data_IF_731199465962
#
_entry.id   IF_731199465962
#
_cell.length_a   1.000
_cell.length_b   1.000
_cell.length_c   1.000
_cell.angle_alpha   90.00
_cell.angle_beta   90.00
_cell.angle_gamma   90.00
#
_symmetry.space_group_name_H-M   'P 1'
#
loop_
_entity.id
_entity.type
_entity.pdbx_description
1 polymer ?
#
# COMPACT_ATOMS: atom_id res chain seq x y z
N UNK A 1 1.65 66.62 54.16
CA UNK A 1 1.75 65.55 53.26
C UNK A 1 1.57 64.14 53.01
N UNK A 2 0.74 64.14 51.75
CA UNK A 2 -0.37 63.32 51.55
C UNK A 2 0.52 61.91 51.17
N UNK A 3 0.81 60.29 51.81
CA UNK A 3 1.68 59.53 51.12
C UNK A 3 1.04 59.35 49.89
N UNK A 4 1.45 58.94 48.70
CA UNK A 4 1.65 58.38 47.70
C UNK A 4 1.74 57.27 47.47
N UNK A 5 0.50 56.51 47.38
CA UNK A 5 -0.19 54.90 47.22
C UNK A 5 0.81 54.51 46.08
N UNK A 6 1.42 53.77 46.13
CA UNK A 6 2.22 52.87 44.84
C UNK A 6 1.62 52.89 43.63
N UNK A 7 1.53 52.87 42.78
CA UNK A 7 0.21 52.65 41.41
C UNK A 7 0.08 50.94 41.10
N UNK A 8 0.94 50.78 41.27
CA UNK A 8 0.77 49.02 41.34
C UNK A 8 0.51 48.73 42.59
N UNK A 9 -0.43 49.03 44.04
CA UNK A 9 -1.07 48.34 45.23
C UNK A 9 -2.60 48.75 44.27
N UNK A 10 -2.82 49.49 43.75
CA UNK A 10 -4.00 50.19 43.33
C UNK A 10 -4.53 48.89 42.04
N UNK A 11 -3.70 48.95 41.68
CA UNK A 11 -3.46 47.34 40.13
C UNK A 11 -4.15 46.01 40.83
N UNK A 12 -3.91 45.71 41.70
CA UNK A 12 -3.69 43.97 42.64
C UNK A 12 -5.15 44.13 43.14
N UNK A 13 -5.91 45.36 43.32
CA UNK A 13 -7.22 45.05 43.72
C UNK A 13 -8.52 45.71 43.11
N UNK A 14 -8.18 46.32 41.60
CA UNK A 14 -9.16 46.31 40.50
C UNK A 14 -9.92 45.15 39.66
N UNK A 15 -10.82 44.75 39.99
CA UNK A 15 -11.66 43.48 39.73
C UNK A 15 -12.20 43.90 38.20
N UNK A 16 -12.28 45.37 38.03
CA UNK A 16 -12.55 45.52 36.51
C UNK A 16 -11.83 45.55 35.46
N UNK A 17 -10.46 45.56 35.87
CA UNK A 17 -9.77 45.34 34.62
C UNK A 17 -9.24 43.84 34.35
N UNK A 18 -9.81 42.97 34.98
CA UNK A 18 -9.34 40.90 35.33
C UNK A 18 -9.67 40.49 34.05
N UNK A 19 -11.38 40.58 33.68
CA UNK A 19 -11.51 40.36 32.10
C UNK A 19 -10.81 40.61 31.01
N UNK A 20 -10.53 41.53 30.97
CA UNK A 20 -9.68 42.16 29.77
C UNK A 20 -8.33 41.65 29.69
N UNK A 21 -7.89 41.70 31.07
CA UNK A 21 -6.37 40.97 31.22
C UNK A 21 -6.41 38.96 31.02
N UNK A 22 -7.36 38.42 31.43
CA UNK A 22 -7.80 37.60 31.14
C UNK A 22 -8.01 36.68 29.84
N UNK A 23 -8.86 37.82 29.19
CA UNK A 23 -9.22 37.77 27.66
C UNK A 23 -7.71 37.97 26.78
N UNK A 24 -6.58 38.74 26.83
CA UNK A 24 -5.40 38.99 26.79
C UNK A 24 -4.44 38.17 26.54
N UNK A 25 -4.76 36.97 27.50
CA UNK A 25 -3.65 36.11 28.17
C UNK A 25 -4.42 34.67 27.09
N UNK A 26 -5.69 33.84 27.65
CA UNK A 26 -6.45 33.07 26.77
C UNK A 26 -6.67 33.42 25.51
N UNK A 27 -7.23 34.22 24.69
CA UNK A 27 -7.02 34.47 23.05
C UNK A 27 -5.97 33.92 21.96
N UNK A 28 -4.73 34.47 22.60
CA UNK A 28 -3.53 33.98 21.75
C UNK A 28 -3.69 32.13 21.93
N UNK A 29 -4.02 31.81 23.40
CA UNK A 29 -3.68 30.34 23.76
C UNK A 29 -4.53 29.83 22.61
N UNK A 30 -5.77 30.02 22.32
CA UNK A 30 -7.11 29.24 21.79
C UNK A 30 -7.06 29.46 20.38
N UNK A 31 -6.05 30.41 19.86
CA UNK A 31 -6.16 30.81 18.70
C UNK A 31 -4.92 29.59 18.04
N UNK A 32 -4.30 29.58 18.92
CA UNK A 32 -2.98 28.35 18.31
C UNK A 32 -3.05 27.08 18.97
N UNK A 33 -4.18 27.07 19.61
CA UNK A 33 -4.63 25.63 19.81
C UNK A 33 -5.79 25.18 18.09
N UNK A 34 -6.25 26.36 17.82
CA UNK A 34 -7.47 25.91 16.60
C UNK A 34 -6.53 25.70 15.49
N UNK A 35 -5.15 26.50 15.88
CA UNK A 35 -4.50 26.12 14.58
C UNK A 35 -3.62 25.02 14.39
N UNK A 36 -3.32 24.52 15.42
CA UNK A 36 -2.82 23.42 15.66
C UNK A 36 -3.51 22.39 15.31
N UNK A 37 -4.74 22.29 15.95
CA UNK A 37 -5.96 21.31 15.75
C UNK A 37 -6.40 21.44 13.82
N UNK A 38 -6.26 22.66 13.03
CA UNK A 38 -5.83 22.74 11.45
C UNK A 38 -4.68 21.69 11.17
N UNK A 39 -3.97 21.79 11.47
CA UNK A 39 -2.97 21.57 10.85
C UNK A 39 -2.45 19.80 11.39
N UNK A 40 -3.07 19.32 12.26
CA UNK A 40 -3.41 17.81 13.04
C UNK A 40 -4.19 17.16 11.85
N UNK A 41 -5.42 17.67 11.85
CA UNK A 41 -6.44 17.66 10.74
C UNK A 41 -6.28 17.38 9.32
N UNK A 42 -5.70 18.47 8.82
CA UNK A 42 -4.87 18.16 7.62
C UNK A 42 -3.73 16.52 7.35
N UNK A 43 -2.68 16.71 8.70
CA UNK A 43 -1.95 15.87 8.58
C UNK A 43 -2.50 14.26 8.34
N UNK A 44 -3.25 13.80 9.49
CA UNK A 44 -4.25 12.49 9.27
C UNK A 44 -4.94 12.35 7.67
N UNK A 45 -5.72 13.63 7.23
CA UNK A 45 -6.55 13.79 6.26
C UNK A 45 -5.47 12.80 4.72
N UNK A 46 -4.41 13.47 5.08
CA UNK A 46 -3.29 13.51 4.09
C UNK A 46 -2.45 11.20 4.42
N UNK A 47 -2.72 11.35 5.20
CA UNK A 47 -2.24 9.91 5.74
C UNK A 47 -3.63 9.00 5.46
N UNK A 48 -4.77 9.32 5.59
CA UNK A 48 -6.06 8.15 5.70
C UNK A 48 -6.60 8.67 3.67
N UNK A 49 -5.95 9.77 3.25
CA UNK A 49 -5.79 9.43 1.97
C UNK A 49 -4.71 8.94 1.00
N UNK A 50 -3.39 8.53 1.54
CA UNK A 50 -2.74 7.97 1.08
C UNK A 50 -3.02 6.37 1.30
N UNK A 51 -3.60 5.91 2.37
CA UNK A 51 -4.26 4.67 2.29
C UNK A 51 -5.13 4.37 1.62
N UNK A 52 -6.07 5.20 1.59
CA UNK A 52 -7.36 4.56 0.09
C UNK A 52 -6.44 4.90 -1.09
N UNK A 53 -5.47 5.66 -1.60
CA UNK A 53 -4.97 5.12 -2.69
C UNK A 53 -4.34 4.20 -2.71
N UNK A 54 -3.44 3.57 -2.01
CA UNK A 54 -2.94 2.22 -1.76
C UNK A 54 -4.15 0.91 -2.30
N UNK A 55 -5.09 1.44 -1.41
CA UNK A 55 -6.50 0.40 -2.05
C UNK A 55 -7.25 0.46 -2.69
N UNK A 56 -6.83 1.89 -3.87
CA UNK A 56 -7.51 1.93 -4.79
C UNK A 56 -6.79 1.18 -5.90
N UNK A 57 -5.03 1.12 -6.04
CA UNK A 57 -4.24 0.75 -6.90
C UNK A 57 -4.09 -1.06 -6.58
N UNK A 58 -4.16 -1.28 -5.50
CA UNK A 58 -3.93 -2.52 -5.06
C UNK A 58 -5.43 -3.30 -5.66
N UNK A 59 -6.63 -2.60 -5.66
CA UNK A 59 -8.23 -3.04 -6.32
C UNK A 59 -7.70 -3.10 -8.14
N UNK A 60 -7.42 -2.07 -8.54
CA UNK A 60 -7.03 -1.91 -10.12
C UNK A 60 -6.05 -3.25 -10.06
N UNK A 61 -5.12 -3.56 -9.96
CA UNK A 61 -4.13 -4.38 -10.04
C UNK A 61 -4.65 -5.66 -10.12
N UNK A 62 -5.10 -5.90 -9.18
CA UNK A 62 -6.15 -7.17 -8.60
C UNK A 62 -6.97 -7.66 -9.38
N UNK A 63 -7.25 -7.24 -10.85
CA UNK A 63 -8.39 -7.18 -11.69
C UNK A 63 -7.45 -7.42 -13.25
N UNK A 64 -6.19 -7.32 -12.95
CA UNK A 64 -5.81 -7.02 -14.38
C UNK A 64 -4.86 -8.77 -14.45
N UNK A 65 -5.21 -9.25 -15.78
CA UNK A 65 -4.62 -10.46 -16.48
C UNK A 65 -3.11 -10.69 -16.24
N UNK A 66 -2.51 -9.59 -16.80
CA UNK A 66 -1.25 -9.50 -16.84
C UNK A 66 -1.03 -7.79 -17.01
N UNK A 67 -0.03 -7.52 -16.80
CA UNK A 67 0.84 -6.29 -16.26
C UNK A 67 1.47 -6.19 -17.56
N UNK A 68 1.62 -4.53 -18.02
CA UNK A 68 3.07 -4.20 -19.01
C UNK A 68 3.76 -2.76 -18.20
N UNK A 69 4.77 -2.10 -18.85
CA UNK A 69 4.95 -1.04 -18.43
C UNK A 69 4.79 0.27 -18.32
N UNK A 70 3.31 0.27 -19.80
CA UNK A 70 2.31 1.86 -20.18
C UNK A 70 1.41 1.50 -18.59
N UNK A 71 1.22 0.20 -18.26
CA UNK A 71 -0.25 0.34 -17.11
C UNK A 71 0.22 0.37 -15.91
N UNK A 72 1.79 0.25 -15.80
CA UNK A 72 2.45 0.83 -14.13
C UNK A 72 2.77 1.96 -14.43
N UNK A 73 3.01 2.39 -15.77
CA UNK A 73 3.28 4.08 -16.06
C UNK A 73 1.73 4.63 -15.56
N UNK A 74 1.05 4.34 -15.74
CA UNK A 74 -0.28 4.91 -15.91
C UNK A 74 -0.88 4.83 -14.35
N UNK A 75 -0.75 3.69 -14.18
CA UNK A 75 -1.28 3.38 -12.57
C UNK A 75 0.10 4.39 -11.30
N UNK A 76 0.62 4.52 -11.67
CA UNK A 76 1.59 5.45 -10.84
C UNK A 76 1.48 7.25 -10.68
N UNK A 77 1.02 7.30 -12.54
CA UNK A 77 0.32 8.56 -12.74
C UNK A 77 -1.11 8.80 -12.14
N UNK A 78 -1.63 8.05 -12.34
CA UNK A 78 -3.15 7.85 -11.56
C UNK A 78 -2.74 8.37 -10.06
N UNK A 79 -2.16 7.54 -9.41
CA UNK A 79 -2.19 7.95 -8.04
C UNK A 79 -1.44 9.15 -7.62
N UNK A 80 -0.33 9.52 -8.68
CA UNK A 80 0.16 11.33 -8.70
C UNK A 80 -1.26 12.29 -8.50
N UNK A 81 -1.98 12.10 -9.13
CA UNK A 81 -3.24 13.00 -9.37
C UNK A 81 -4.86 12.59 -8.09
N UNK A 82 -4.44 11.40 -7.22
CA UNK A 82 -5.06 11.30 -6.38
C UNK A 82 -5.07 11.34 -5.29
N UNK A 83 -3.16 11.56 -4.67
CA UNK A 83 -3.32 12.61 -3.94
C UNK A 83 -3.13 13.96 -3.63
N UNK A 84 -3.00 14.33 -2.78
CA UNK A 84 -3.75 15.57 -2.16
C UNK A 84 -2.43 16.67 -2.40
N UNK A 85 -2.64 17.92 -2.66
CA UNK A 85 -1.79 18.57 -3.22
C UNK A 85 -0.26 18.84 -1.79
N UNK A 86 -0.91 18.75 -1.11
CA UNK A 86 0.30 19.10 0.14
C UNK A 86 1.22 17.97 0.42
N UNK A 87 1.33 16.72 -0.02
CA UNK A 87 2.36 15.87 -0.35
C UNK A 87 3.40 16.50 -1.56
N UNK A 88 4.20 16.34 -1.10
CA UNK A 88 5.47 17.26 -1.62
C UNK A 88 6.14 16.29 -2.52
N UNK A 89 6.55 14.64 -2.23
CA UNK A 89 6.78 13.77 -2.42
C UNK A 89 6.68 12.48 -1.91
N UNK A 90 6.40 11.68 -3.09
CA UNK A 90 5.79 10.32 -3.21
C UNK A 90 6.78 9.35 -3.40
N UNK A 91 6.45 8.14 -3.01
CA UNK A 91 6.83 6.88 -3.52
C UNK A 91 6.03 5.70 -3.61
N UNK A 92 6.42 4.79 -4.64
CA UNK A 92 5.54 3.81 -4.89
C UNK A 92 6.16 2.68 -5.73
N UNK A 93 6.18 1.19 -4.58
CA UNK A 93 6.52 0.21 -5.33
C UNK A 93 4.91 -0.93 -5.15
N UNK A 94 5.08 -1.79 -6.23
CA UNK A 94 4.07 -2.52 -6.84
C UNK A 94 5.07 -3.86 -7.02
N UNK A 95 4.57 -4.60 -6.12
CA UNK A 95 5.44 -6.11 -6.20
C UNK A 95 4.62 -7.24 -6.63
N UNK A 96 4.83 -8.20 -7.61
CA UNK A 96 3.89 -9.25 -7.58
C UNK A 96 5.10 -10.89 -6.88
N UNK A 97 4.41 -11.34 -6.17
CA UNK A 97 4.66 -12.02 -5.33
C UNK A 97 4.34 -13.43 -5.11
N UNK A 98 5.06 -14.69 -5.28
CA UNK A 98 4.39 -15.79 -5.11
C UNK A 98 5.25 -16.68 -4.27
N UNK A 99 4.50 -17.39 -3.82
CA UNK A 99 4.96 -19.04 -2.55
C UNK A 99 5.22 -19.87 -3.08
N UNK A 100 6.59 -20.36 -3.31
CA UNK A 100 6.96 -21.77 -3.17
C UNK A 100 8.05 -22.62 -2.27
N UNK A 101 7.85 -23.51 -2.20
CA UNK A 101 8.29 -24.33 -1.26
C UNK A 101 8.68 -23.71 0.28
N UNK A 102 7.53 -22.94 0.70
CA UNK A 102 7.89 -22.42 2.19
C UNK A 102 9.06 -21.17 1.79
N UNK A 103 8.89 -20.44 0.56
CA UNK A 103 9.91 -19.45 0.68
C UNK A 103 8.73 -18.61 -0.79
N UNK A 104 9.03 -16.96 -0.46
CA UNK A 104 8.16 -15.95 -1.10
C UNK A 104 9.27 -15.81 -1.80
N UNK A 105 9.07 -15.42 -3.04
CA UNK A 105 9.60 -15.39 -4.62
C UNK A 105 8.99 -13.87 -5.12
N UNK A 106 9.73 -12.69 -5.54
CA UNK A 106 9.72 -11.79 -5.76
C UNK A 106 9.28 -12.62 -7.48
N UNK A 107 8.32 -11.99 -8.27
CA UNK A 107 7.79 -12.15 -10.13
C UNK A 107 8.66 -11.10 -10.44
N UNK A 108 8.22 -9.83 -10.32
CA UNK A 108 8.24 -8.60 -10.48
C UNK A 108 8.13 -7.36 -9.50
N UNK A 109 8.63 -6.71 -9.74
CA UNK A 109 8.89 -5.65 -8.81
C UNK A 109 9.02 -3.78 -9.75
N UNK A 110 7.83 -3.09 -9.45
CA UNK A 110 7.86 -2.03 -10.38
C UNK A 110 7.93 -0.80 -8.56
N UNK A 111 9.00 0.35 -9.07
CA UNK A 111 8.80 1.07 -8.27
C UNK A 111 9.41 2.67 -8.57
N UNK A 112 8.49 3.48 -8.43
CA UNK A 112 8.77 5.09 -8.52
C UNK A 112 8.57 5.82 -7.41
N UNK A 113 9.53 6.91 -7.50
CA UNK A 113 9.81 7.30 -6.08
C UNK A 113 10.38 8.84 -6.93
N UNK A 114 9.70 10.61 -6.10
CA UNK A 114 10.30 11.14 -6.41
C UNK A 114 11.70 12.02 -5.61
N UNK A 115 12.04 12.79 -6.65
CA UNK A 115 13.63 12.88 -6.08
C UNK A 115 13.58 13.66 -5.46
N UNK A 116 14.70 13.03 -4.27
CA UNK A 116 14.75 13.51 -2.70
C UNK A 116 13.68 13.28 -1.47
N UNK A 117 13.38 12.07 -1.96
CA UNK A 117 12.50 11.51 -1.58
C UNK A 117 13.53 9.76 -1.03
N UNK A 118 13.49 9.23 0.27
CA UNK A 118 14.01 8.01 0.44
C UNK A 118 12.88 6.94 -0.16
N UNK A 119 12.83 6.13 -1.13
CA UNK A 119 12.14 5.99 -1.78
C UNK A 119 12.20 4.28 -1.84
N UNK A 120 11.05 3.69 -2.38
CA UNK A 120 11.24 1.94 -2.47
C UNK A 120 11.97 1.88 -3.38
N UNK A 121 13.42 1.26 -3.36
CA UNK A 121 13.60 -0.03 -4.30
C UNK A 121 13.22 -1.17 -5.04
N UNK A 122 12.92 -1.36 -6.13
CA UNK A 122 12.68 -3.02 -6.38
C UNK A 122 12.79 -3.66 -5.44
N UNK A 123 11.43 -4.73 -5.40
CA UNK A 123 11.50 -5.63 -3.84
C UNK A 123 12.45 -6.86 -4.87
N UNK A 124 12.98 -7.22 -3.98
CA UNK A 124 14.15 -8.63 -4.48
C UNK A 124 13.80 -9.68 -3.64
N UNK A 125 13.56 -10.92 -3.19
CA UNK A 125 13.48 -11.81 -2.69
C UNK A 125 13.83 -11.86 -1.06
N UNK A 126 15.08 -11.48 -0.91
CA UNK A 126 15.94 -11.06 0.13
C UNK A 126 14.84 -10.19 0.79
N UNK A 127 14.33 -9.03 0.04
CA UNK A 127 13.35 -7.94 0.66
C UNK A 127 12.17 -7.94 1.34
N UNK A 128 11.75 -9.29 1.03
CA UNK A 128 9.82 -9.11 1.09
C UNK A 128 10.13 -8.89 2.56
N UNK A 129 8.91 -8.22 2.74
CA UNK A 129 8.75 -7.90 4.28
C UNK A 129 7.70 -8.92 5.14
N UNK A 130 8.37 -9.66 5.33
CA UNK A 130 7.36 -11.08 5.95
C UNK A 130 6.38 -10.82 7.65
N UNK A 131 6.49 -9.85 7.57
CA UNK A 131 5.97 -8.93 8.96
C UNK A 131 4.23 -8.79 8.43
N UNK A 132 4.33 -8.72 7.07
CA UNK A 132 3.00 -8.49 6.62
C UNK A 132 2.73 -9.08 5.43
N UNK A 133 2.91 -10.21 5.09
CA UNK A 133 2.55 -11.65 4.34
C UNK A 133 1.56 -12.57 5.11
N UNK A 134 1.14 -12.62 4.30
CA UNK A 134 -0.01 -13.68 4.86
C UNK A 134 0.04 -14.95 4.47
N UNK A 135 -0.30 -16.31 5.32
CA UNK A 135 -0.47 -17.46 4.97
C UNK A 135 -0.38 -17.49 3.79
N UNK A 136 -0.21 -18.18 2.93
CA UNK A 136 0.07 -18.46 1.61
C UNK A 136 -0.30 -20.29 1.18
N UNK A 137 -0.81 -20.45 0.10
CA UNK A 137 -0.84 -22.26 -0.11
C UNK A 137 0.03 -22.29 -1.23
N UNK A 138 0.61 -23.05 -1.52
CA UNK A 138 1.94 -23.18 -2.12
C UNK A 138 1.36 -22.71 -3.52
N UNK A 139 2.11 -22.68 -4.16
CA UNK A 139 2.06 -21.96 -5.51
C UNK A 139 0.58 -20.68 -5.72
N UNK A 140 0.38 -20.24 -4.59
CA UNK A 140 -0.07 -19.06 -4.54
C UNK A 140 0.34 -17.78 -5.04
N UNK A 141 -0.31 -16.68 -5.50
CA UNK A 141 0.70 -15.55 -5.37
C UNK A 141 -0.54 -13.79 -4.82
N UNK A 142 0.15 -13.03 -4.61
CA UNK A 142 -0.14 -11.71 -3.65
C UNK A 142 0.56 -10.69 -4.57
N UNK A 143 -0.16 -9.30 -4.48
CA UNK A 143 0.36 -8.04 -5.21
C UNK A 143 0.94 -7.37 -4.04
N UNK A 144 2.26 -7.13 -3.79
CA UNK A 144 2.59 -5.85 -2.51
C UNK A 144 2.22 -4.39 -3.42
N UNK A 145 1.20 -3.64 -2.63
CA UNK A 145 1.67 -2.47 -2.87
C UNK A 145 1.75 -1.35 -1.66
N UNK A 146 2.75 -0.79 -2.28
CA UNK A 146 3.20 -0.22 -1.26
C UNK A 146 3.56 1.65 -1.61
N UNK A 147 2.51 1.97 -0.73
CA UNK A 147 2.47 3.83 -1.31
C UNK A 147 2.92 4.91 0.15
N UNK A 148 4.02 5.83 -0.45
CA UNK A 148 4.72 6.31 0.17
C UNK A 148 4.93 7.64 0.12
N UNK A 149 3.98 9.14 0.72
CA UNK A 149 3.96 9.99 0.46
C UNK A 149 4.37 11.10 1.73
N UNK A 150 5.29 11.74 1.70
CA UNK A 150 5.53 13.21 2.34
C UNK A 150 4.80 14.35 2.45
N UNK A 151 4.18 14.44 3.55
CA UNK A 151 3.24 15.44 3.88
C UNK A 151 3.87 16.95 4.61
N UNK A 152 3.80 17.79 3.83
CA UNK A 152 4.33 19.13 4.36
C UNK A 152 3.28 19.98 4.88
N UNK A 153 3.68 20.66 6.37
CA UNK A 153 2.95 21.44 6.64
C UNK A 153 2.92 22.59 5.98
N UNK A 154 1.13 23.38 5.98
CA UNK A 154 0.96 25.09 5.17
C UNK A 154 2.29 25.83 5.93
N UNK A 155 2.28 26.05 7.10
CA UNK A 155 3.19 27.03 7.69
C UNK A 155 4.21 26.27 8.50
N UNK A 156 5.10 26.94 9.00
CA UNK A 156 6.31 26.62 9.84
C UNK A 156 5.83 26.63 11.05
N UNK A 157 5.55 27.33 11.95
CA UNK A 157 4.85 28.02 13.29
C UNK A 157 4.34 27.27 13.73
N UNK A 158 5.40 26.55 14.90
CA UNK A 158 5.09 25.54 15.63
C UNK A 158 5.95 24.58 15.64
N UNK A 159 6.87 24.90 14.83
CA UNK A 159 8.37 23.70 14.37
C UNK A 159 7.63 22.39 14.48
N UNK A 160 6.37 21.96 13.50
CA UNK A 160 6.06 20.69 12.81
C UNK A 160 7.04 20.26 12.25
N UNK A 161 7.28 18.86 12.21
CA UNK A 161 8.56 18.58 11.21
C UNK A 161 7.39 17.94 9.62
N UNK A 162 8.24 17.95 8.62
CA UNK A 162 7.27 16.93 7.48
C UNK A 162 7.24 15.74 8.31
N UNK A 163 6.28 14.90 7.43
CA UNK A 163 5.37 13.56 8.28
C UNK A 163 6.08 12.34 6.80
N UNK A 164 6.41 11.47 7.01
CA UNK A 164 6.39 10.73 5.59
C UNK A 164 5.28 9.51 6.06
N UNK A 165 4.31 9.32 5.40
CA UNK A 165 3.54 8.29 5.78
C UNK A 165 3.63 7.09 4.72
N UNK A 166 3.72 5.43 5.39
CA UNK A 166 3.68 4.62 4.34
C UNK A 166 2.91 3.97 4.87
N UNK A 167 2.09 3.27 3.93
CA UNK A 167 1.06 2.51 3.67
C UNK A 167 1.58 1.02 2.58
N UNK A 168 1.16 0.11 3.36
CA UNK A 168 1.25 -1.59 2.12
C UNK A 168 -0.12 -2.11 2.47
N UNK A 169 -0.41 -2.56 1.59
CA UNK A 169 -1.63 -3.65 1.17
C UNK A 169 -0.63 -4.18 0.42
N UNK A 170 -1.39 -5.91 1.14
CA UNK A 170 -1.16 -7.28 0.20
C UNK A 170 -2.77 -7.59 -0.05
N UNK A 171 -2.72 -7.67 -1.65
CA UNK A 171 -4.02 -8.25 -2.36
C UNK A 171 -3.80 -9.81 -2.82
N UNK A 172 -4.55 -10.35 -3.46
CA UNK A 172 -4.72 -11.62 -4.37
C UNK A 172 -5.22 -10.98 -5.78
N UNK A 173 -4.79 -11.63 -6.83
CA UNK A 173 -5.50 -11.29 -7.63
C UNK A 173 -6.84 -12.27 -7.64
N UNK A 174 -7.64 -11.71 -8.53
CA UNK A 174 -8.85 -12.22 -9.04
C UNK A 174 -9.33 -12.94 -9.81
N UNK A 175 -8.49 -12.68 -11.02
CA UNK A 175 -9.03 -13.87 -11.96
C UNK A 175 -8.14 -14.27 -12.76
N UNK A 176 -7.14 -14.02 -12.49
CA UNK A 176 -6.03 -15.19 -12.88
C UNK A 176 -5.07 -15.31 -11.17
N UNK A 177 -4.32 -16.76 -11.52
CA UNK A 177 -3.51 -16.69 -9.99
C UNK A 177 -2.17 -16.15 -9.72
N UNK A 178 -1.56 -16.00 -10.99
CA UNK A 178 -0.32 -14.55 -11.38
C UNK A 178 -0.48 -14.06 -11.92
N UNK A 179 -0.65 -12.98 -12.16
CA UNK A 179 -0.21 -11.37 -12.77
C UNK A 179 1.47 -11.67 -13.15
N UNK A 180 1.23 -11.94 -14.50
CA UNK A 180 2.56 -12.08 -15.40
C UNK A 180 2.78 -10.68 -15.59
N UNK A 181 4.12 -10.23 -15.77
CA UNK A 181 4.51 -9.06 -16.44
C UNK A 181 4.80 -9.34 -17.57
N UNK A 182 4.23 -8.12 -18.83
CA UNK A 182 4.42 -8.92 -20.51
C UNK A 182 5.90 -9.08 -20.88
N UNK A 183 7.03 -9.19 -19.81
CA UNK A 183 8.54 -9.36 -20.40
C UNK A 183 8.82 -10.11 -20.13
N UNK A 184 8.26 -11.26 -18.91
CA UNK A 184 8.14 -12.43 -17.91
C UNK A 184 7.49 -13.68 -19.21
N UNK A 185 7.91 -14.54 -18.82
CA UNK A 185 7.61 -15.95 -19.07
C UNK A 185 6.50 -16.37 -18.19
N UNK A 186 5.05 -16.59 -17.48
CA UNK A 186 4.47 -16.87 -16.86
C UNK A 186 4.75 -17.84 -16.27
N UNK A 187 5.38 -19.01 -17.33
CA UNK A 187 5.64 -20.80 -16.94
C UNK A 187 6.56 -20.91 -16.10
N UNK A 188 7.55 -20.04 -15.75
CA UNK A 188 8.86 -19.81 -15.37
C UNK A 188 8.73 -19.28 -13.74
N UNK A 189 7.40 -18.42 -13.53
CA UNK A 189 7.44 -17.88 -12.48
C UNK A 189 6.45 -18.80 -11.53
N UNK A 190 6.52 -19.16 -10.48
CA UNK A 190 6.17 -19.94 -9.77
C UNK A 190 5.66 -21.37 -9.75
N UNK A 191 6.59 -22.31 -10.77
CA UNK A 191 6.20 -23.66 -11.65
C UNK A 191 5.73 -24.26 -10.64
N UNK A 192 4.57 -24.98 -11.34
CA UNK A 192 3.52 -25.66 -10.64
C UNK A 192 4.51 -27.00 -10.42
N UNK A 193 4.93 -27.29 -8.81
CA UNK A 193 5.48 -28.86 -8.60
C UNK A 193 4.64 -29.23 -8.71
N UNK A 194 3.93 -30.33 -10.03
CA UNK A 194 3.25 -31.24 -10.26
C UNK A 194 3.59 -32.04 -9.08
N UNK A 195 3.55 -32.23 -7.58
CA UNK A 195 3.53 -33.54 -7.03
C UNK A 195 3.50 -34.68 -7.87
N UNK A 196 4.41 -34.97 -7.77
CA UNK A 196 5.18 -36.93 -8.25
C UNK A 196 4.20 -37.38 -7.00
N UNK A 197 2.84 -37.35 -7.37
CA UNK A 197 2.23 -38.65 -6.76
C UNK A 197 3.12 -40.26 -7.08
N UNK A 198 2.67 -40.56 -6.10
CA UNK A 198 3.80 -42.23 -6.74
C UNK A 198 3.47 -42.72 -7.61
N UNK A 199 3.96 -43.19 -8.39
CA UNK A 199 3.73 -43.28 -9.70
C UNK A 199 3.19 -45.08 -9.16
N UNK A 200 2.19 -45.40 -9.42
CA UNK A 200 1.51 -46.30 -9.47
C UNK A 200 2.37 -47.56 -10.17
N UNK A 201 2.87 -47.89 -9.46
CA UNK A 201 3.19 -49.19 -10.72
C UNK A 201 2.23 -49.76 -10.91
N UNK A 202 1.42 -49.70 -11.87
CA UNK A 202 0.50 -49.92 -12.83
C UNK A 202 1.26 -51.49 -14.03
N UNK A 203 1.21 -52.78 -13.60
CA UNK A 203 1.71 -53.45 -13.84
C UNK A 203 1.47 -53.56 -15.32
N UNK A 204 2.03 -54.26 -16.06
CA UNK A 204 1.68 -54.65 -17.53
C UNK A 204 0.64 -55.71 -18.08
N UNK A 205 -0.36 -55.23 -18.00
CA UNK A 205 -1.54 -56.84 -18.35
C UNK A 205 -1.81 -56.95 -19.86
N UNK A 206 -0.64 -57.29 -20.54
CA UNK A 206 -0.72 -58.34 -22.00
C UNK A 206 -1.71 -59.03 -21.90
N UNK A 207 -2.94 -59.00 -22.88
CA UNK A 207 -3.74 -59.79 -23.03
C UNK A 207 -4.48 -59.41 -24.46
N UNK A 208 -4.96 -59.60 -25.42
CA UNK A 208 -5.21 -60.92 -26.13
C UNK A 208 -6.43 -60.76 -26.45
N UNK A 209 -5.97 -60.58 -27.81
CA UNK A 209 -6.54 -60.65 -29.09
C UNK A 209 -8.34 -61.10 -28.77
N UNK A 210 -9.36 -60.69 -29.85
CA UNK A 210 -10.36 -60.91 -29.67
C UNK A 210 -11.48 -60.47 -30.76
N UNK A 211 -11.30 -60.65 -31.82
CA UNK A 211 -11.96 -60.22 -33.22
C UNK A 211 -13.22 -61.09 -32.98
N UNK A 212 -14.17 -59.87 -33.03
CA UNK A 212 -15.22 -60.11 -33.49
C UNK A 212 -15.77 -59.44 -34.46
N UNK A 213 -16.12 -60.16 -35.80
CA UNK A 213 -17.06 -59.56 -36.95
C UNK A 213 -18.33 -59.29 -36.44
N UNK A 214 -19.04 -58.49 -36.85
CA UNK A 214 -20.26 -58.56 -37.02
C UNK A 214 -20.48 -58.64 -38.69
N UNK A 215 -21.23 -59.29 -38.96
CA UNK A 215 -21.73 -60.17 -40.16
C UNK A 215 -22.99 -59.25 -40.80
N UNK A 216 -23.03 -58.24 -41.18
CA UNK A 216 -24.33 -57.44 -41.83
C UNK A 216 -25.45 -58.70 -42.89
N UNK A 217 -25.92 -59.51 -42.33
CA UNK A 217 -26.74 -60.57 -43.27
C UNK A 217 -27.71 -59.47 -44.01
N UNK A 218 -27.79 -59.31 -45.23
CA UNK A 218 -29.04 -58.98 -46.17
C UNK A 218 -29.37 -60.39 -46.16
N UNK A 219 -30.98 -59.90 -46.23
CA UNK A 219 -31.93 -61.17 -47.04
C UNK A 219 -33.44 -60.39 -46.70
N UNK A 220 -33.71 -59.97 -48.19
CA UNK A 220 -35.18 -60.34 -48.68
C UNK A 220 -36.41 -59.06 -48.01
#
# INVERSE_FOLDING_TARGET
MKPRTPALRRFGGDETANANVEFMLVFPIIVLWLAYSFLFFDAFKSNTQTEKIAFAVSDIMSRHDAVDATDLTFLTALQDKMLPGRVDQRATRISSICFEDGVYKVLWSHSKTDDGMTGFEPLTDQTVPLDIMPIMAAQDSVILTEVSGRWSPVTTIGGLPKQTWSNALVDRPRYVRIIPHATLNPSTLCPKTIGSGPEGEGGGGESGLGGGGFDLGDDD
#
